data_IF_881898860718
#
_entry.id   IF_881898860718
#
_cell.length_a   1.000
_cell.length_b   1.000
_cell.length_c   1.000
_cell.angle_alpha   90.00
_cell.angle_beta   90.00
_cell.angle_gamma   90.00
#
_symmetry.space_group_name_H-M   'P 1'
#
loop_
_entity.id
_entity.type
_entity.pdbx_description
1 polymer ?
#
# COMPACT_ATOMS: atom_id res chain seq x y z
N UNK A 1 18.45 -6.93 27.16
CA UNK A 1 19.27 -7.85 26.22
C UNK A 1 18.39 -8.62 25.79
N UNK A 2 17.78 -8.54 24.55
CA UNK A 2 17.11 -10.35 24.06
C UNK A 2 18.02 -11.16 23.91
N UNK A 3 18.65 -12.09 24.03
CA UNK A 3 19.61 -13.01 23.11
C UNK A 3 18.88 -13.76 22.20
N UNK A 4 19.47 -13.34 21.01
CA UNK A 4 18.81 -14.14 20.08
C UNK A 4 19.75 -15.31 19.88
N UNK A 5 18.40 -16.13 20.15
CA UNK A 5 18.99 -17.69 19.99
C UNK A 5 19.93 -17.90 18.51
N UNK A 6 21.19 -18.19 18.45
CA UNK A 6 22.14 -18.32 17.58
C UNK A 6 21.85 -19.65 16.78
N UNK A 7 20.90 -20.28 17.36
CA UNK A 7 21.23 -21.92 17.01
C UNK A 7 19.89 -22.24 15.93
N UNK A 8 18.93 -21.37 15.99
CA UNK A 8 17.53 -21.53 15.10
C UNK A 8 17.88 -21.34 13.45
N UNK A 9 17.57 -22.01 12.88
CA UNK A 9 17.90 -22.09 11.24
C UNK A 9 17.17 -20.64 11.03
N UNK A 10 17.70 -20.02 9.98
CA UNK A 10 17.39 -18.59 9.58
C UNK A 10 15.60 -19.07 8.99
N UNK A 11 15.14 -17.99 9.54
CA UNK A 11 13.27 -18.51 9.07
C UNK A 11 13.18 -17.90 7.60
N UNK A 12 12.76 -19.01 6.80
CA UNK A 12 12.20 -19.02 5.82
C UNK A 12 11.19 -17.72 5.32
N UNK A 13 11.45 -16.66 4.43
CA UNK A 13 11.08 -15.77 4.47
C UNK A 13 9.28 -15.76 3.63
N UNK A 14 9.09 -16.65 2.54
CA UNK A 14 8.21 -17.60 2.19
C UNK A 14 7.77 -18.64 1.96
N UNK A 15 7.35 -19.31 3.28
CA UNK A 15 7.40 -20.77 3.71
C UNK A 15 6.39 -21.30 2.37
N UNK A 16 5.63 -20.97 1.81
CA UNK A 16 4.26 -20.63 1.11
C UNK A 16 4.48 -20.71 -0.43
N UNK A 17 5.78 -20.34 -0.72
CA UNK A 17 6.84 -19.98 -2.18
C UNK A 17 7.65 -21.26 -2.07
N UNK A 18 8.19 -22.05 -0.66
CA UNK A 18 9.51 -23.09 -0.90
C UNK A 18 9.28 -23.91 -2.16
N UNK A 19 8.40 -24.34 -2.15
CA UNK A 19 8.08 -25.94 -3.22
C UNK A 19 7.75 -25.36 -4.29
N UNK A 20 7.18 -23.78 -5.06
CA UNK A 20 6.49 -23.03 -5.97
C UNK A 20 7.94 -23.52 -7.23
N UNK A 21 7.64 -23.47 -8.29
CA UNK A 21 8.36 -23.26 -9.70
C UNK A 21 9.65 -22.14 -9.73
N UNK A 22 10.57 -22.38 -9.76
CA UNK A 22 11.65 -20.59 -10.06
C UNK A 22 10.59 -20.72 -11.58
N UNK A 23 10.81 -18.70 -11.57
CA UNK A 23 10.71 -18.19 -12.70
C UNK A 23 11.68 -16.82 -12.55
N UNK A 24 12.60 -17.66 -13.82
CA UNK A 24 13.71 -16.76 -14.32
C UNK A 24 13.02 -14.91 -14.11
N UNK A 25 13.77 -14.16 -13.72
CA UNK A 25 13.60 -12.94 -13.68
C UNK A 25 13.41 -12.34 -15.35
N UNK A 26 12.89 -11.30 -15.80
CA UNK A 26 13.08 -10.78 -17.28
C UNK A 26 14.12 -9.86 -16.57
N UNK A 27 15.10 -9.51 -17.63
CA UNK A 27 15.78 -7.88 -18.15
C UNK A 27 14.66 -6.81 -17.97
N UNK A 28 14.95 -5.50 -16.73
CA UNK A 28 14.25 -4.32 -16.83
C UNK A 28 14.63 -3.86 -18.41
N UNK A 29 13.21 -3.12 -18.79
CA UNK A 29 13.47 -2.39 -20.11
C UNK A 29 14.03 -1.01 -19.43
N UNK A 30 14.90 -0.09 -20.35
CA UNK A 30 15.21 1.10 -20.06
C UNK A 30 14.57 2.18 -19.51
N UNK A 31 13.02 2.00 -19.34
CA UNK A 31 12.31 2.97 -18.95
C UNK A 31 12.23 2.52 -17.69
N UNK A 32 12.50 1.62 -16.95
CA UNK A 32 12.38 1.18 -15.62
C UNK A 32 13.81 1.61 -15.00
N UNK A 33 14.01 2.72 -14.64
CA UNK A 33 15.57 3.53 -14.16
C UNK A 33 15.54 3.95 -12.35
N UNK A 34 15.74 3.43 -11.59
CA UNK A 34 15.67 3.86 -10.32
C UNK A 34 16.80 4.66 -10.01
N UNK A 35 16.71 5.57 -8.50
CA UNK A 35 17.64 6.36 -8.13
C UNK A 35 18.72 5.63 -6.88
N UNK A 36 19.69 5.19 -6.73
CA UNK A 36 20.41 4.67 -6.30
C UNK A 36 20.27 5.07 -4.85
N UNK A 37 19.92 4.54 -3.38
CA UNK A 37 19.79 5.01 -2.50
C UNK A 37 21.00 5.59 -1.18
N UNK A 38 21.77 6.45 -1.96
CA UNK A 38 23.10 6.87 -1.18
C UNK A 38 22.83 8.45 -1.30
N UNK A 39 22.17 9.15 -1.28
CA UNK A 39 21.90 10.40 -0.60
C UNK A 39 22.13 10.43 1.28
N UNK A 40 22.24 11.61 1.61
CA UNK A 40 22.28 12.32 2.78
C UNK A 40 20.81 12.08 3.50
N UNK A 41 19.92 12.63 2.67
CA UNK A 41 18.52 12.31 3.08
C UNK A 41 18.05 11.24 3.19
N UNK A 42 18.67 10.13 2.54
CA UNK A 42 18.07 8.54 2.45
C UNK A 42 18.67 8.00 4.06
N UNK A 43 20.09 8.56 4.53
CA UNK A 43 20.80 7.77 5.27
C UNK A 43 19.64 8.63 6.63
N UNK A 44 20.02 9.90 6.54
CA UNK A 44 18.79 10.56 8.21
C UNK A 44 17.57 9.21 7.78
N UNK A 45 16.90 9.45 6.91
CA UNK A 45 15.93 8.29 6.98
C UNK A 45 16.04 7.38 7.29
N UNK A 46 16.66 6.62 7.18
CA UNK A 46 17.04 5.13 7.51
C UNK A 46 17.58 5.08 9.09
N UNK A 47 18.39 6.33 9.43
CA UNK A 47 18.64 6.30 10.93
C UNK A 47 17.42 6.32 11.73
N UNK A 48 16.61 7.03 11.47
CA UNK A 48 15.26 7.63 11.98
C UNK A 48 14.45 6.21 12.12
N UNK A 49 14.32 5.40 11.22
CA UNK A 49 13.13 4.17 11.20
C UNK A 49 14.41 3.31 11.98
N UNK A 50 15.31 3.46 11.81
CA UNK A 50 16.10 2.42 12.72
C UNK A 50 16.01 2.61 14.19
N UNK A 51 16.32 3.54 14.46
CA UNK A 51 16.82 4.09 15.99
C UNK A 51 15.11 3.73 17.09
N UNK A 52 13.96 3.74 15.87
CA UNK A 52 12.66 3.94 16.33
C UNK A 52 12.16 2.52 16.45
N UNK A 53 13.18 1.38 16.07
CA UNK A 53 12.39 0.28 15.38
C UNK A 53 11.39 -0.04 14.97
N UNK A 54 11.43 0.79 13.87
CA UNK A 54 9.96 1.02 12.77
C UNK A 54 10.49 0.16 11.79
N UNK A 55 9.41 -0.36 11.30
CA UNK A 55 9.02 -1.39 9.59
C UNK A 55 8.52 -0.77 8.89
N UNK A 56 9.46 -0.81 7.16
CA UNK A 56 8.65 0.32 6.59
C UNK A 56 8.23 -0.81 5.06
N UNK A 57 7.12 -0.69 4.49
CA UNK A 57 7.22 -1.74 3.46
C UNK A 57 7.92 -0.75 2.24
N UNK A 58 8.74 0.09 2.16
CA UNK A 58 9.79 0.39 1.53
C UNK A 58 10.52 -0.59 1.47
N UNK A 59 11.32 -1.18 2.92
CA UNK A 59 12.16 -1.83 2.62
C UNK A 59 11.67 -3.31 2.60
N UNK A 60 10.87 -3.72 3.49
CA UNK A 60 10.01 -4.97 3.23
C UNK A 60 9.75 -5.62 1.73
N UNK A 61 9.00 -4.82 0.91
CA UNK A 61 8.80 -4.70 -0.31
C UNK A 61 9.71 -4.59 -1.54
N UNK A 62 11.18 -4.45 -0.60
CA UNK A 62 11.91 -4.02 -1.52
C UNK A 62 11.73 -3.13 -2.67
N UNK A 63 10.70 -1.83 -2.34
CA UNK A 63 10.57 -0.93 -3.23
C UNK A 63 11.43 -0.19 -3.99
N UNK A 64 11.68 -0.01 -5.34
CA UNK A 64 12.37 0.65 -6.27
C UNK A 64 12.38 1.77 -6.12
N UNK A 65 11.47 2.77 -5.61
CA UNK A 65 11.73 4.30 -5.23
C UNK A 65 12.52 5.04 -3.87
N UNK A 66 12.65 3.52 -3.36
CA UNK A 66 13.32 3.81 -1.84
C UNK A 66 14.08 4.69 -2.27
N UNK A 67 14.86 5.00 -2.91
CA UNK A 67 16.20 5.98 -2.66
C UNK A 67 15.79 7.44 -3.26
N UNK A 68 14.60 7.55 -4.00
CA UNK A 68 14.12 8.71 -3.89
C UNK A 68 13.03 9.42 -2.88
N UNK A 69 12.42 8.63 -2.31
CA UNK A 69 11.32 8.88 -1.10
C UNK A 69 12.00 9.35 -0.06
N UNK A 70 12.82 8.34 0.29
CA UNK A 70 13.69 8.92 1.26
C UNK A 70 14.94 9.58 1.33
N UNK A 71 15.20 10.47 0.33
CA UNK A 71 15.74 11.27 -0.05
C UNK A 71 14.96 13.01 0.41
N UNK A 72 13.90 12.30 0.35
CA UNK A 72 12.76 13.63 0.33
C UNK A 72 12.13 13.22 1.68
N UNK A 73 12.29 12.15 2.89
CA UNK A 73 11.92 12.11 3.71
C UNK A 73 10.29 11.35 4.06
N UNK A 74 10.67 11.12 2.54
CA UNK A 74 8.82 10.24 2.71
C UNK A 74 9.05 8.89 2.74
N UNK A 75 8.39 8.04 3.93
CA UNK A 75 8.56 6.73 4.46
C UNK A 75 7.03 6.40 4.31
N UNK A 76 6.90 5.13 3.98
CA UNK A 76 5.36 4.60 4.48
C UNK A 76 5.85 3.38 5.53
N UNK A 77 5.11 3.38 6.56
CA UNK A 77 5.53 3.02 8.20
C UNK A 77 4.68 1.49 7.63
N UNK A 78 4.77 0.31 7.83
CA UNK A 78 4.01 -0.61 7.96
C UNK A 78 3.68 -1.29 9.57
N UNK A 79 3.16 -1.20 10.00
CA UNK A 79 2.67 -1.53 11.28
C UNK A 79 2.20 -2.67 11.72
N UNK A 80 2.16 -3.21 13.24
CA UNK A 80 2.10 -4.58 13.13
C UNK A 80 3.28 -5.52 13.01
N UNK A 81 3.87 -5.46 13.21
CA UNK A 81 5.24 -6.29 12.68
C UNK A 81 5.36 -6.54 10.80
N UNK A 82 6.48 -7.43 10.88
CA UNK A 82 6.76 -7.63 9.21
C UNK A 82 6.36 -9.24 9.10
N UNK A 83 5.15 -9.74 9.60
CA UNK A 83 4.95 -11.03 9.14
C UNK A 83 3.55 -10.79 8.85
N UNK A 84 3.06 -11.16 7.74
CA UNK A 84 1.68 -11.13 7.35
C UNK A 84 1.23 -12.73 7.43
N UNK A 85 0.15 -12.75 7.50
CA UNK A 85 -0.95 -13.94 8.00
C UNK A 85 -1.63 -14.71 6.45
N UNK A 86 -0.49 -13.66 5.17
CA UNK A 86 -1.95 -13.96 3.68
C UNK A 86 0.05 -14.09 3.00
N UNK A 87 -0.34 -15.22 1.74
CA UNK A 87 0.65 -15.50 1.05
C UNK A 87 0.39 -15.06 -0.46
N UNK A 88 0.48 -13.73 -0.62
CA UNK A 88 0.54 -12.77 -1.64
C UNK A 88 1.59 -13.32 -2.88
N UNK A 89 1.12 -14.02 -3.92
CA UNK A 89 2.01 -14.38 -5.33
C UNK A 89 2.78 -13.42 -5.61
N UNK A 90 2.26 -11.88 -5.49
CA UNK A 90 3.26 -10.95 -6.01
C UNK A 90 4.33 -10.08 -4.51
N UNK A 91 3.94 -10.49 -3.51
CA UNK A 91 4.45 -9.40 -2.58
C UNK A 91 5.49 -10.13 -1.66
N UNK A 92 6.70 -9.39 -1.09
CA UNK A 92 8.37 -9.77 -0.82
C UNK A 92 7.56 -9.66 0.40
N UNK A 93 6.79 -9.39 1.38
CA UNK A 93 6.27 -9.32 2.83
C UNK A 93 6.97 -10.82 3.42
N UNK A 94 7.12 -10.53 4.41
CA UNK A 94 7.42 -12.10 4.95
C UNK A 94 6.02 -12.90 5.60
N UNK A 95 5.74 -14.10 5.59
CA UNK A 95 4.64 -14.61 6.12
C UNK A 95 4.88 -15.27 7.14
N UNK A 96 4.22 -16.06 7.39
CA UNK A 96 4.17 -17.29 8.89
C UNK A 96 2.86 -16.39 10.00
N UNK A 97 3.05 -17.11 11.28
CA UNK A 97 2.45 -16.75 12.32
C UNK A 97 3.55 -15.34 12.94
N UNK A 98 2.74 -14.03 12.96
CA UNK A 98 3.43 -13.21 13.53
C UNK A 98 3.44 -12.65 15.00
N UNK A 99 4.01 -11.89 14.95
CA UNK A 99 4.68 -12.10 16.86
C UNK A 99 2.92 -11.01 17.49
N UNK A 100 3.11 -11.11 19.11
CA UNK A 100 2.11 -9.96 19.74
C UNK A 100 2.47 -8.89 18.74
N UNK A 101 1.14 -7.97 19.25
CA UNK A 101 1.08 -6.14 19.19
C UNK A 101 2.12 -5.42 19.81
N UNK A 102 2.96 -4.89 19.15
CA UNK A 102 3.73 -4.02 20.29
C UNK A 102 2.90 -2.26 20.61
N UNK A 103 2.64 -2.34 21.61
CA UNK A 103 1.54 -1.60 22.60
C UNK A 103 2.34 0.24 21.78
N UNK A 104 3.47 0.02 21.90
CA UNK A 104 4.07 1.32 22.12
C UNK A 104 4.59 1.82 20.24
N UNK A 105 4.26 0.98 19.84
CA UNK A 105 4.17 0.83 17.95
C UNK A 105 3.87 2.36 17.58
N UNK A 106 2.54 2.98 18.08
CA UNK A 106 1.70 3.83 17.75
C UNK A 106 2.57 4.98 17.76
N UNK A 107 2.68 4.83 18.91
CA UNK A 107 3.81 6.28 19.78
C UNK A 107 5.08 6.55 18.85
N UNK A 108 5.90 5.42 18.48
CA UNK A 108 7.17 5.61 17.77
C UNK A 108 6.89 6.20 16.51
N UNK A 109 5.93 5.58 15.54
CA UNK A 109 5.22 6.11 14.23
C UNK A 109 5.21 7.54 14.10
N UNK A 110 4.63 8.00 15.58
CA UNK A 110 3.88 9.37 16.01
C UNK A 110 5.19 10.27 16.20
N UNK A 111 6.17 9.46 16.88
CA UNK A 111 7.56 10.07 16.92
C UNK A 111 8.41 10.45 15.99
N UNK A 112 8.73 9.31 14.72
CA UNK A 112 9.03 9.28 13.42
C UNK A 112 8.84 10.42 12.56
N UNK A 113 7.27 9.98 12.40
CA UNK A 113 6.38 11.31 11.08
C UNK A 113 6.68 12.51 11.98
N UNK A 114 6.64 12.84 13.27
CA UNK A 114 7.45 14.64 13.86
C UNK A 114 8.51 14.96 13.63
N UNK A 115 9.78 14.37 13.62
CA UNK A 115 10.73 13.94 13.96
C UNK A 115 11.73 14.13 12.53
N UNK A 116 10.79 13.50 11.34
CA UNK A 116 11.13 13.82 9.83
C UNK A 116 10.20 15.00 8.89
N UNK A 117 9.07 15.60 9.83
CA UNK A 117 8.48 16.72 9.37
C UNK A 117 7.57 16.41 8.57
N UNK A 118 7.00 15.40 8.43
CA UNK A 118 6.19 14.81 7.42
C UNK A 118 4.95 15.48 7.10
N UNK A 119 4.60 16.47 6.11
CA UNK A 119 3.32 16.98 5.54
C UNK A 119 2.29 15.94 6.18
N UNK A 120 2.28 14.76 4.81
CA UNK A 120 1.78 13.47 4.47
C UNK A 120 2.29 12.41 5.24
N UNK A 121 1.68 11.75 5.48
CA UNK A 121 2.26 10.22 5.80
C UNK A 121 1.51 9.09 5.07
N UNK A 122 2.26 8.03 5.00
CA UNK A 122 1.04 6.91 4.86
C UNK A 122 1.17 5.46 5.69
N UNK A 123 0.59 5.57 5.83
CA UNK A 123 0.61 3.83 7.25
C UNK A 123 -0.45 2.81 6.09
N UNK A 124 0.92 1.57 6.49
CA UNK A 124 0.16 0.52 6.07
C UNK A 124 0.27 -0.89 7.28
N UNK A 125 -0.26 -1.78 6.75
CA UNK A 125 0.28 -2.99 7.60
C UNK A 125 0.23 -4.44 6.92
N UNK A 126 0.93 -5.25 7.84
CA UNK A 126 0.66 -7.06 7.12
C UNK A 126 -0.71 -6.94 7.43
N UNK A 127 -1.56 -8.04 6.73
CA UNK A 127 -2.56 -9.22 7.21
C UNK A 127 -2.32 -9.76 8.71
N UNK A 128 -3.33 -9.11 9.30
CA UNK A 128 -3.32 -9.98 10.82
C UNK A 128 -4.65 -10.89 10.98
N UNK A 129 -5.05 -11.50 10.08
CA UNK A 129 -6.25 -12.55 10.19
C UNK A 129 -6.39 -13.72 11.65
N UNK A 130 -5.04 -13.27 12.00
CA UNK A 130 -4.62 -14.04 13.60
C UNK A 130 -5.73 -12.95 14.51
N UNK A 131 -5.90 -11.89 14.64
CA UNK A 131 -6.44 -10.79 15.21
C UNK A 131 -8.34 -10.87 14.53
N UNK A 132 -9.01 -10.44 16.19
CA UNK A 132 -10.52 -10.62 15.99
C UNK A 132 -10.55 -9.35 15.00
N UNK A 133 -10.18 -8.26 14.94
CA UNK A 133 -10.16 -6.86 14.39
C UNK A 133 -9.18 -6.90 13.13
N UNK A 134 -8.47 -7.43 12.93
CA UNK A 134 -8.13 -7.41 11.63
C UNK A 134 -6.34 -6.34 12.40
N UNK A 135 -6.70 -5.58 13.29
CA UNK A 135 -5.70 -4.86 13.63
C UNK A 135 -6.28 -3.24 13.37
N UNK A 136 -7.87 -2.58 13.26
CA UNK A 136 -8.66 -1.94 13.21
C UNK A 136 -8.21 -1.16 14.23
N UNK A 137 -8.46 -1.52 15.81
CA UNK A 137 -8.15 -0.45 16.68
C UNK A 137 -6.27 0.15 16.93
N UNK A 138 -5.26 -1.02 16.50
CA UNK A 138 -4.52 -0.62 15.69
C UNK A 138 -4.00 0.65 14.89
N UNK A 139 -4.76 0.58 14.10
CA UNK A 139 -4.58 1.85 12.71
C UNK A 139 -5.52 2.84 13.64
N UNK A 140 -6.25 2.90 14.96
CA UNK A 140 -7.10 3.85 14.94
C UNK A 140 -6.15 4.45 16.10
N UNK A 141 -5.25 3.79 16.91
CA UNK A 141 -4.40 4.33 17.75
C UNK A 141 -3.11 5.02 17.30
N UNK A 142 -2.73 4.16 15.90
CA UNK A 142 -1.68 4.99 15.10
C UNK A 142 -1.70 6.27 14.50
N UNK A 143 -3.38 6.22 13.92
CA UNK A 143 -4.01 7.66 13.64
C UNK A 143 -4.21 8.90 14.71
N UNK A 144 -4.58 8.32 15.86
CA UNK A 144 -4.77 9.31 17.02
C UNK A 144 -3.25 9.75 17.46
N UNK A 145 -2.22 8.88 17.50
CA UNK A 145 -1.15 9.62 17.99
C UNK A 145 -0.43 10.36 17.05
N UNK A 146 -0.34 9.83 15.91
CA UNK A 146 -0.15 10.88 14.69
C UNK A 146 -0.80 12.66 15.08
N UNK A 147 -1.90 12.44 15.27
CA UNK A 147 -2.75 13.16 15.11
C UNK A 147 -2.37 14.35 16.11
N UNK A 148 -2.40 13.90 17.44
CA UNK A 148 -2.15 14.60 18.65
C UNK A 148 -0.52 14.95 18.18
N UNK A 149 0.70 14.39 17.88
CA UNK A 149 1.90 15.14 17.82
C UNK A 149 1.61 15.70 16.77
N UNK A 150 1.56 15.51 16.09
CA UNK A 150 1.73 16.24 14.10
C UNK A 150 0.23 16.64 13.77
N UNK A 151 -0.55 18.01 14.51
CA UNK A 151 -1.58 17.82 13.98
C UNK A 151 -2.11 18.34 12.79
N UNK A 152 -0.86 19.01 11.96
CA UNK A 152 -0.95 19.07 10.99
C UNK A 152 -0.71 18.29 9.22
N UNK A 153 -0.65 17.04 9.94
CA UNK A 153 0.00 15.86 9.09
C UNK A 153 -1.19 15.25 8.49
N UNK A 154 -1.20 15.10 7.42
CA UNK A 154 -2.30 14.32 6.38
C UNK A 154 -2.38 12.76 6.76
N UNK A 155 -2.97 12.28 7.03
CA UNK A 155 -2.44 10.79 7.09
C UNK A 155 -3.76 9.55 5.89
N UNK A 156 -2.17 9.19 5.11
CA UNK A 156 -3.23 7.97 4.43
C UNK A 156 -3.10 7.00 5.25
N UNK A 157 -3.98 6.09 5.08
CA UNK A 157 -4.21 4.82 5.41
C UNK A 157 -4.25 3.65 4.67
N UNK A 158 -3.09 2.34 4.45
CA UNK A 158 -4.01 1.42 3.73
C UNK A 158 -3.78 0.53 4.25
N UNK A 159 -5.09 -0.23 4.00
CA UNK A 159 -5.61 -1.61 5.32
C UNK A 159 -5.74 -2.81 4.30
N UNK A 160 -5.21 -3.89 5.16
CA UNK A 160 -6.27 -5.08 4.57
C UNK A 160 -7.47 -4.61 4.28
N UNK A 161 -8.55 -5.98 4.05
CA UNK A 161 -9.84 -6.21 3.29
C UNK A 161 -10.42 -6.29 4.47
N UNK A 162 -10.04 -6.61 5.50
CA UNK A 162 -10.67 -7.12 7.32
C UNK A 162 -11.80 -8.56 6.71
N UNK A 163 -10.88 -9.28 5.64
CA UNK A 163 -12.27 -10.21 5.48
C UNK A 163 -13.29 -11.42 6.46
N UNK A 164 -12.32 -11.22 7.81
CA UNK A 164 -12.76 -12.22 8.82
C UNK A 164 -13.01 -11.59 9.65
N UNK A 165 -13.24 -10.00 9.75
CA UNK A 165 -13.74 -9.05 10.51
C UNK A 165 -15.22 -8.62 10.69
N UNK A 166 -16.04 -8.37 11.75
CA UNK A 166 -17.41 -7.55 11.44
C UNK A 166 -17.13 -6.54 11.27
N UNK A 167 -18.18 -6.18 10.25
CA UNK A 167 -18.59 -4.88 9.91
C UNK A 167 -18.53 -3.53 10.82
N UNK A 168 -18.08 -3.73 11.92
CA UNK A 168 -18.08 -2.19 12.95
C UNK A 168 -16.87 -2.12 12.69
N UNK A 169 -15.97 -2.97 12.51
CA UNK A 169 -14.19 -2.75 12.44
C UNK A 169 -13.76 -1.67 11.57
N UNK A 170 -15.00 -1.38 10.32
CA UNK A 170 -14.55 -0.07 9.69
C UNK A 170 -14.73 1.24 10.44
N UNK A 171 -16.07 1.10 10.89
CA UNK A 171 -16.22 2.59 11.92
C UNK A 171 -15.36 2.72 12.73
N UNK A 172 -14.64 1.83 13.49
CA UNK A 172 -13.17 2.27 14.56
C UNK A 172 -12.16 2.73 13.79
N UNK A 173 -11.86 2.44 12.26
CA UNK A 173 -10.65 2.71 11.43
C UNK A 173 -11.35 4.39 11.39
N UNK A 174 -12.82 4.33 10.93
CA UNK A 174 -12.84 5.67 10.16
C UNK A 174 -13.01 6.85 11.38
N UNK A 175 -13.63 6.58 12.28
CA UNK A 175 -13.88 7.44 13.80
C UNK A 175 -12.69 8.06 14.09
N UNK A 176 -10.95 7.35 13.78
CA UNK A 176 -9.99 8.31 14.13
C UNK A 176 -9.91 9.19 12.46
N UNK A 177 -10.62 9.13 11.72
CA UNK A 177 -10.63 10.60 10.52
C UNK A 177 -9.38 10.60 9.98
N UNK A 178 -8.74 9.51 9.10
CA UNK A 178 -7.89 9.52 8.21
C UNK A 178 -8.72 10.57 7.35
N UNK A 179 -7.09 11.29 6.29
CA UNK A 179 -7.52 11.98 5.30
C UNK A 179 -7.67 11.02 4.30
N UNK A 180 -7.21 10.14 4.06
CA UNK A 180 -7.30 9.34 2.94
C UNK A 180 -7.25 7.68 3.25
N UNK A 181 -8.47 6.62 2.37
CA UNK A 181 -8.87 5.66 2.96
C UNK A 181 -8.17 4.96 1.72
N UNK A 182 -7.24 3.94 2.07
CA UNK A 182 -6.76 3.26 0.83
C UNK A 182 -6.66 1.76 0.45
N UNK A 183 -7.31 0.79 0.49
CA UNK A 183 -7.15 -0.34 -0.01
C UNK A 183 -7.06 -0.65 -1.43
N UNK A 184 -5.97 -1.55 -1.93
CA UNK A 184 -6.02 -1.58 -3.29
C UNK A 184 -6.23 -3.49 -3.77
N UNK A 185 -6.88 -3.19 -4.94
CA UNK A 185 -7.56 -4.42 -5.46
C UNK A 185 -6.09 -5.25 -5.74
N UNK A 186 -4.79 -4.73 -6.43
CA UNK A 186 -3.82 -4.97 -6.89
C UNK A 186 -3.87 -5.72 -8.39
N UNK A 187 -5.24 -6.42 -8.41
CA UNK A 187 -5.15 -7.12 -10.16
C UNK A 187 -6.49 -7.30 -10.62
N UNK A 188 -6.55 -7.67 -11.72
CA UNK A 188 -8.22 -8.12 -11.96
C UNK A 188 -8.95 -8.95 -11.44
N UNK A 189 -9.81 -9.40 -11.43
CA UNK A 189 -10.88 -10.51 -10.82
C UNK A 189 -10.42 -12.02 -11.24
N UNK A 190 -9.90 -12.07 -12.59
CA UNK A 190 -9.77 -13.32 -12.75
C UNK A 190 -8.14 -14.10 -12.53
N UNK A 191 -7.53 -13.35 -12.33
CA UNK A 191 -6.14 -13.56 -11.71
C UNK A 191 -6.04 -13.82 -9.93
N UNK A 192 -6.90 -13.00 -9.21
CA UNK A 192 -6.98 -13.25 -7.91
C UNK A 192 -6.73 -14.60 -7.29
N UNK A 193 -7.42 -16.40 -7.97
CA UNK A 193 -7.03 -17.20 -7.33
C UNK A 193 -5.37 -17.55 -7.16
N UNK A 194 -4.89 -17.14 -8.25
CA UNK A 194 -3.29 -17.23 -8.66
C UNK A 194 -2.30 -16.41 -7.85
N UNK A 195 -2.80 -14.81 -7.68
CA UNK A 195 -1.82 -13.94 -7.42
C UNK A 195 -2.52 -13.44 -5.66
N UNK A 196 -3.55 -13.48 -5.74
CA UNK A 196 -4.39 -12.94 -4.27
C UNK A 196 -5.28 -13.79 -4.12
N UNK A 197 -5.08 -15.44 -3.43
CA UNK A 197 -5.49 -16.09 -2.79
C UNK A 197 -5.93 -15.60 -1.79
N UNK A 198 -5.58 -15.38 -1.16
CA UNK A 198 -6.04 -14.96 0.19
C UNK A 198 -7.18 -13.62 0.20
N UNK A 199 -7.36 -13.29 -0.28
CA UNK A 199 -8.70 -12.15 -0.50
C UNK A 199 -9.76 -12.50 -1.60
N UNK A 200 -10.61 -11.79 -1.76
CA UNK A 200 -12.12 -11.59 -2.52
C UNK A 200 -12.26 -10.42 -3.14
N UNK A 201 -12.32 -9.94 -4.60
CA UNK A 201 -12.50 -9.54 -4.97
C UNK A 201 -13.89 -8.25 -4.52
N UNK A 202 -14.72 -8.87 -4.97
CA UNK A 202 -15.76 -7.55 -4.72
C UNK A 202 -16.41 -7.37 -3.12
N UNK A 203 -15.47 -8.12 -2.24
CA UNK A 203 -15.41 -7.86 -0.53
C UNK A 203 -14.94 -6.49 -0.69
N UNK A 204 -13.36 -6.35 -1.32
CA UNK A 204 -12.25 -5.34 -1.24
C UNK A 204 -13.35 -4.03 -1.66
N UNK A 205 -13.99 -4.74 -2.88
CA UNK A 205 -14.89 -3.59 -3.83
C UNK A 205 -15.95 -2.85 -2.62
N UNK A 206 -16.69 -3.77 -1.87
CA UNK A 206 -17.77 -3.68 -0.54
C UNK A 206 -17.11 -2.67 0.18
N UNK A 207 -15.70 -3.06 0.66
CA UNK A 207 -14.95 -2.30 1.55
C UNK A 207 -14.96 -0.78 1.00
N UNK A 208 -14.53 -0.58 0.24
CA UNK A 208 -14.01 0.42 0.12
C UNK A 208 -15.53 1.88 -0.99
N UNK A 209 -16.54 0.85 -0.77
CA UNK A 209 -17.95 1.54 -1.01
C UNK A 209 -18.62 1.76 0.32
N UNK A 210 -18.49 0.63 1.53
CA UNK A 210 -18.68 1.05 2.46
C UNK A 210 -18.01 2.24 3.43
N UNK A 211 -16.86 2.62 2.79
CA UNK A 211 -16.80 3.80 3.71
C UNK A 211 -16.76 4.78 3.23
N UNK A 212 -17.33 5.19 1.77
CA UNK A 212 -18.48 6.26 1.10
C UNK A 212 -19.60 6.28 1.97
N UNK A 213 -20.61 5.52 2.32
CA UNK A 213 -21.13 5.30 2.84
C UNK A 213 -21.70 5.69 4.28
N UNK A 214 -20.30 5.51 5.08
CA UNK A 214 -20.35 5.79 6.25
C UNK A 214 -19.44 7.38 6.33
N UNK A 215 -18.81 7.44 5.59
CA UNK A 215 -17.80 9.38 5.22
C UNK A 215 -17.61 9.63 3.74
N UNK A 216 -18.26 10.58 3.63
CA UNK A 216 -18.16 11.47 2.31
C UNK A 216 -17.44 12.10 2.22
N UNK A 217 -16.35 12.81 3.31
CA UNK A 217 -15.50 13.47 3.07
C UNK A 217 -14.18 12.63 3.12
N UNK A 218 -13.83 11.55 3.65
CA UNK A 218 -12.40 10.78 3.27
C UNK A 218 -12.35 10.50 1.99
N UNK A 219 -11.38 10.90 1.70
CA UNK A 219 -11.20 10.28 0.10
C UNK A 219 -11.07 8.83 0.26
N UNK A 220 -11.17 8.22 -1.03
CA UNK A 220 -11.20 7.25 -1.11
C UNK A 220 -9.79 6.45 -2.18
N UNK A 221 -9.28 5.79 -1.76
CA UNK A 221 -7.68 5.61 -2.90
C UNK A 221 -7.79 3.61 -3.18
N UNK A 222 -7.47 3.63 -4.62
CA UNK A 222 -7.18 1.83 -4.81
C UNK A 222 -6.03 1.90 -5.61
N UNK A 223 -5.32 0.84 -6.18
CA UNK A 223 -4.27 0.67 -7.00
C UNK A 223 -4.54 -0.50 -7.06
N UNK A 224 -4.13 -0.92 -8.74
CA UNK A 224 -3.64 -1.85 -9.57
C UNK A 224 -2.59 -2.28 -9.76
N UNK A 225 -1.50 -3.43 -9.88
CA UNK A 225 -0.69 -3.83 -11.04
C UNK A 225 -0.65 -3.96 -12.15
N UNK A 226 -0.33 -3.72 -13.33
CA UNK A 226 -0.09 -4.27 -14.43
C UNK A 226 1.24 -4.94 -15.17
N UNK A 227 1.18 -6.23 -15.64
CA UNK A 227 1.59 -7.10 -16.26
C UNK A 227 2.25 -8.34 -15.17
N UNK A 228 0.87 -8.62 -14.69
CA UNK A 228 0.63 -9.81 -14.58
C UNK A 228 -0.04 -10.95 -15.39
N UNK A 229 -0.33 -10.72 -16.10
CA UNK A 229 -1.27 -11.53 -17.31
C UNK A 229 -2.83 -11.20 -17.92
N UNK A 230 -2.75 -9.84 -17.04
CA UNK A 230 -4.15 -9.33 -16.82
C UNK A 230 -4.39 -9.05 -18.49
N UNK A 231 -5.88 -8.93 -19.60
CA UNK A 231 -6.45 -8.09 -20.06
C UNK A 231 -6.65 -6.76 -20.02
N UNK A 232 -6.33 -6.45 -21.32
CA UNK A 232 -6.94 -4.91 -20.66
C UNK A 232 -8.21 -4.62 -20.57
N UNK A 233 -9.07 -5.10 -21.10
CA UNK A 233 -10.74 -5.34 -21.16
C UNK A 233 -10.98 -5.16 -19.27
N UNK A 234 -9.96 -6.26 -18.84
CA UNK A 234 -10.23 -6.83 -17.75
C UNK A 234 -9.78 -5.36 -16.60
N UNK A 235 -8.67 -4.66 -16.86
CA UNK A 235 -8.15 -3.73 -16.50
C UNK A 235 -9.39 -2.47 -16.58
N UNK A 236 -10.37 -2.24 -17.99
CA UNK A 236 -10.77 -1.15 -18.04
C UNK A 236 -12.27 -1.41 -17.25
N UNK A 237 -12.59 -2.94 -17.35
CA UNK A 237 -13.40 -3.22 -16.44
C UNK A 237 -13.54 -2.81 -14.49
N UNK A 238 -12.31 -2.89 -14.62
CA UNK A 238 -11.82 -3.03 -12.86
C UNK A 238 -12.22 -1.71 -12.22
N UNK A 239 -11.83 -0.44 -13.37
CA UNK A 239 -11.57 1.01 -12.81
C UNK A 239 -13.27 1.09 -13.33
N UNK A 240 -14.78 0.90 -14.03
CA UNK A 240 -15.84 0.95 -13.94
C UNK A 240 -16.34 0.40 -11.97
N UNK A 241 -15.75 -0.72 -12.26
CA UNK A 241 -16.00 -0.94 -10.42
C UNK A 241 -15.56 -0.61 -9.39
N UNK A 242 -14.54 0.21 -9.45
CA UNK A 242 -14.23 1.43 -8.67
C UNK A 242 -14.83 2.05 -8.63
N UNK A 243 -15.41 2.98 -9.65
CA UNK A 243 -16.29 4.40 -10.01
C UNK A 243 -17.49 3.81 -9.38
N UNK A 244 -17.85 2.55 -9.54
CA UNK A 244 -19.24 2.08 -9.53
C UNK A 244 -19.40 1.62 -7.44
N UNK A 245 -17.94 1.59 -7.27
CA UNK A 245 -17.39 1.82 -5.34
C UNK A 245 -17.18 2.83 -5.12
N UNK A 246 -17.50 4.13 -5.78
CA UNK A 246 -17.02 5.62 -5.58
C UNK A 246 -15.79 5.78 -5.39
N UNK A 247 -14.75 5.46 -5.59
CA UNK A 247 -13.36 5.51 -5.77
C UNK A 247 -12.78 6.56 -6.06
N UNK A 248 -12.17 7.95 -5.57
CA UNK A 248 -11.37 8.55 -5.93
C UNK A 248 -10.55 9.05 -6.53
N UNK A 249 -9.40 7.72 -6.17
CA UNK A 249 -8.16 8.16 -6.33
C UNK A 249 -7.74 6.40 -6.79
N UNK A 250 -7.02 6.62 -7.88
CA UNK A 250 -6.71 5.18 -8.87
C UNK A 250 -4.76 5.44 -9.13
N UNK A 251 -4.11 4.49 -8.78
CA UNK A 251 -3.09 4.09 -8.75
C UNK A 251 -2.73 3.15 -9.58
N UNK A 252 -1.94 2.97 -10.57
CA UNK A 252 -1.52 1.77 -11.85
C UNK A 252 -0.46 1.74 -11.92
N UNK A 253 0.37 1.23 -11.51
CA UNK A 253 1.94 0.61 -11.77
C UNK A 253 2.44 -0.96 -12.18
N UNK A 254 3.57 -0.66 -12.90
CA UNK A 254 4.17 -2.41 -13.38
C UNK A 254 4.51 -3.19 -11.81
N UNK A 255 3.78 -3.98 -12.51
CA UNK A 255 4.20 -5.42 -11.33
C UNK A 255 6.37 -5.47 -11.71
N UNK A 256 6.60 -5.89 -10.50
CA UNK A 256 7.77 -5.87 -10.62
C UNK A 256 8.07 -7.62 -9.78
N UNK A 257 9.02 -8.35 -10.40
CA UNK A 257 9.22 -9.86 -9.60
C UNK A 257 10.05 -9.68 -8.29
N UNK A 258 9.72 -9.74 -7.43
CA UNK A 258 10.60 -9.70 -5.83
C UNK A 258 11.75 -10.92 -6.32
N UNK A 259 11.66 -12.06 -6.44
CA UNK A 259 12.07 -13.49 -6.46
C UNK A 259 11.74 -13.95 -7.33
N UNK A 260 12.20 -15.30 -7.95
CA UNK A 260 12.44 -16.21 -8.95
C UNK A 260 11.00 -17.14 -8.39
N UNK A 261 10.89 -16.91 -7.40
CA UNK A 261 9.56 -17.94 -6.55
C UNK A 261 8.14 -17.18 -6.45
N UNK A 262 8.35 -16.08 -7.13
CA UNK A 262 6.81 -14.99 -7.04
C UNK A 262 6.56 -15.21 -8.50
N UNK A 263 5.03 -14.63 -8.79
CA UNK A 263 4.71 -15.07 -9.81
C UNK A 263 5.41 -13.89 -10.83
N UNK A 264 5.53 -14.37 -12.03
CA UNK A 264 6.33 -14.11 -12.85
C UNK A 264 5.39 -12.61 -13.78
N UNK A 265 7.07 -11.80 -14.56
CA UNK A 265 5.93 -10.86 -15.22
C UNK A 265 5.64 -11.36 -15.91
N UNK A 266 4.90 -11.20 -16.81
CA UNK A 266 3.97 -11.68 -17.77
C UNK A 266 4.75 -11.19 -19.25
N UNK A 267 4.34 -9.08 -19.26
CA UNK A 267 4.97 -8.39 -19.85
C UNK A 267 5.43 -7.23 -18.96
N UNK A 268 5.96 -6.15 -19.77
CA UNK A 268 6.55 -5.05 -18.99
C UNK A 268 5.75 -4.49 -20.44
N UNK A 269 5.09 -3.52 -19.41
CA UNK A 269 3.99 -2.39 -20.09
C UNK A 269 5.02 -0.89 -20.37
N UNK A 270 4.32 -0.10 -21.53
CA UNK A 270 5.40 0.38 -22.11
C UNK A 270 4.59 1.62 -21.75
N UNK A 271 5.65 3.31 -21.75
CA UNK A 271 4.99 4.09 -20.77
C UNK A 271 3.39 4.58 -21.12
N UNK A 272 3.50 4.29 -22.68
CA UNK A 272 2.32 5.07 -23.53
C UNK A 272 0.88 4.76 -23.13
N UNK A 273 1.21 2.93 -23.18
CA UNK A 273 0.43 2.42 -22.25
C UNK A 273 -0.48 2.99 -21.42
N UNK A 274 0.38 3.41 -19.90
CA UNK A 274 0.70 3.91 -19.01
C UNK A 274 -0.42 5.30 -19.44
N UNK A 275 0.08 6.16 -19.89
CA UNK A 275 -0.86 7.27 -20.39
C UNK A 275 -2.24 7.26 -21.00
N UNK A 276 -2.40 5.98 -22.08
CA UNK A 276 -3.72 5.74 -22.15
C UNK A 276 -4.88 4.99 -21.27
N UNK A 277 -4.19 4.01 -20.20
CA UNK A 277 -4.89 3.85 -18.91
C UNK A 277 -5.25 5.36 -18.05
N UNK A 278 -4.30 6.05 -18.03
CA UNK A 278 -4.65 7.55 -17.22
C UNK A 278 -5.88 8.47 -17.54
N UNK A 279 -5.53 8.82 -18.89
CA UNK A 279 -7.18 8.92 -19.68
C UNK A 279 -7.81 8.18 -19.90
N UNK A 280 -8.34 7.17 -20.20
CA UNK A 280 -8.95 6.51 -19.95
C UNK A 280 -10.12 6.17 -18.46
N UNK A 281 -9.22 6.18 -16.95
CA UNK A 281 -9.41 6.53 -15.80
C UNK A 281 -9.77 7.88 -15.78
N UNK A 282 -9.40 8.64 -16.37
CA UNK A 282 -10.18 10.05 -15.75
C UNK A 282 -11.21 10.47 -16.87
N UNK A 283 -11.63 10.11 -18.11
CA UNK A 283 -12.31 9.49 -18.75
C UNK A 283 -13.73 9.32 -17.48
N UNK A 284 -13.65 7.96 -17.13
CA UNK A 284 -14.54 7.29 -16.01
C UNK A 284 -14.76 8.02 -14.89
N UNK A 285 -14.21 8.98 -14.78
CA UNK A 285 -14.67 9.97 -13.78
C UNK A 285 -13.99 10.02 -12.18
N UNK A 286 -12.55 9.50 -12.06
CA UNK A 286 -11.67 9.56 -11.15
C UNK A 286 -11.72 11.12 -10.93
N UNK A 287 -11.03 11.41 -9.58
CA UNK A 287 -10.88 12.71 -9.84
C UNK A 287 -9.47 12.86 -9.38
N UNK A 288 -8.33 11.73 -9.17
CA UNK A 288 -7.00 11.89 -9.53
C UNK A 288 -6.90 10.39 -9.99
N UNK A 289 -5.91 10.24 -10.74
CA UNK A 289 -4.91 9.01 -11.49
C UNK A 289 -3.54 9.52 -11.64
N UNK A 290 -2.59 8.34 -11.07
CA UNK A 290 -1.23 8.26 -10.76
C UNK A 290 -0.97 7.01 -11.61
N UNK A 291 -0.56 7.17 -12.55
CA UNK A 291 -0.44 5.84 -13.61
C UNK A 291 1.08 5.81 -14.76
N UNK A 292 1.79 5.06 -14.05
CA UNK A 292 3.01 4.97 -14.58
C UNK A 292 3.77 3.50 -14.07
N UNK A 293 5.37 3.32 -14.97
CA UNK A 293 5.99 2.06 -14.48
C UNK A 293 6.29 2.23 -13.67
N UNK A 294 6.48 3.37 -12.45
CA UNK A 294 7.40 3.03 -10.94
C UNK A 294 6.20 3.81 -9.87
N UNK A 295 4.80 3.86 -10.55
CA UNK A 295 3.93 4.45 -9.86
C UNK A 295 3.40 3.03 -8.89
N UNK A 296 3.31 3.18 -7.43
CA UNK A 296 3.12 2.97 -6.15
C UNK A 296 2.33 3.58 -5.06
N UNK A 297 1.42 2.92 -4.35
CA UNK A 297 0.02 3.51 -3.41
C UNK A 297 0.99 4.79 -2.78
N UNK A 298 2.06 4.50 -2.87
CA UNK A 298 2.40 5.96 -1.57
C UNK A 298 3.67 6.45 -2.34
N UNK A 299 4.00 6.23 -3.79
CA UNK A 299 4.97 7.36 -4.38
C UNK A 299 4.22 8.40 -4.92
N UNK A 300 5.06 9.82 -4.38
CA UNK A 300 4.46 11.02 -4.75
C UNK A 300 2.77 11.08 -3.75
N UNK A 301 2.93 10.83 -2.73
CA UNK A 301 1.17 10.63 -2.22
C UNK A 301 0.71 12.19 -1.68
N UNK A 302 2.14 12.61 -0.66
CA UNK A 302 1.72 14.32 -0.82
C UNK A 302 0.91 15.35 -1.84
N UNK A 303 1.96 14.82 -2.60
CA UNK A 303 1.71 15.91 -4.40
C UNK A 303 0.49 15.49 -4.65
N UNK A 304 -0.06 14.27 -4.63
CA UNK A 304 -1.04 13.56 -5.39
C UNK A 304 -2.09 13.86 -3.80
N UNK A 305 -2.06 13.58 -2.94
CA UNK A 305 -3.29 14.30 -1.95
C UNK A 305 -3.61 15.92 -2.56
N UNK A 306 -2.53 16.39 -2.68
CA UNK A 306 -2.54 18.50 -2.80
C UNK A 306 -3.86 18.25 -4.01
N UNK A 307 -3.19 18.05 -5.16
CA UNK A 307 -4.30 17.99 -6.51
C UNK A 307 -5.37 17.10 -6.39
N UNK A 308 -5.55 16.19 -5.71
CA UNK A 308 -6.95 15.53 -5.32
C UNK A 308 -7.79 16.49 -4.92
N UNK A 309 -7.28 16.76 -3.65
CA UNK A 309 -7.88 18.04 -2.94
C UNK A 309 -8.68 18.70 -3.57
N UNK A 310 -7.57 20.07 -4.60
CA UNK A 310 -8.07 20.56 -5.34
C UNK A 310 -8.86 20.40 -6.79
N UNK A 311 -9.03 19.04 -7.08
CA UNK A 311 -9.99 18.17 -7.57
C UNK A 311 -11.58 17.98 -7.12
N UNK A 312 -11.71 18.15 -6.22
CA UNK A 312 -12.43 18.18 -5.26
C UNK A 312 -13.23 19.25 -5.10
N UNK A 313 -12.41 20.64 -4.57
CA UNK A 313 -13.14 21.92 -4.80
C UNK A 313 -13.61 22.20 -6.04
N UNK A 314 -12.76 22.11 -6.92
CA UNK A 314 -13.14 22.14 -8.42
C UNK A 314 -14.54 21.53 -8.86
N UNK A 315 -14.78 20.29 -8.24
CA UNK A 315 -16.02 19.60 -8.79
C UNK A 315 -16.99 20.08 -8.11
N UNK A 316 -16.91 20.62 -6.92
CA UNK A 316 -17.86 20.97 -5.72
C UNK A 316 -18.29 22.77 -6.16
N UNK A 317 -17.43 23.20 -6.61
CA UNK A 317 -17.77 24.59 -7.60
C UNK A 317 -18.23 24.64 -8.99
N UNK A 318 -18.61 23.51 -9.78
CA UNK A 318 -19.33 23.13 -10.77
C UNK A 318 -20.61 22.41 -10.84
N UNK A 319 -21.23 22.47 -9.69
CA UNK A 319 -22.50 21.81 -9.08
C UNK A 319 -23.06 22.83 -7.86
#
# INVERSE_FOLDING_TARGET
MIQQDVTAPPRLRHPEKANKPAHPQKPKPEWIKVKAPVSEGYKRTLKIIQENKLVTVCQEAACPNVGECWTKSHATFMIMGDICTRGCAFCNISTGRPNELDKFEPGRVAYAVNKLGLRHVVVTSVDRDDLVDGGAEHFAKTIRAIKFRSPATTIEILTPDFLKCDASVLNRVLEAKPDIFNHNLETVPSLYPTVRPGARYFHSLHLLYRVKEISSTIFTKSGIMVGLGEEKNAVLQVMDDLRSAKVDFLTIGQYLQPTEKHHPVKRFVPPEEFQSLEKAAYGKGFLMVSASPLTRSSYHAEEDYIKLKEARLKQALLH
#
